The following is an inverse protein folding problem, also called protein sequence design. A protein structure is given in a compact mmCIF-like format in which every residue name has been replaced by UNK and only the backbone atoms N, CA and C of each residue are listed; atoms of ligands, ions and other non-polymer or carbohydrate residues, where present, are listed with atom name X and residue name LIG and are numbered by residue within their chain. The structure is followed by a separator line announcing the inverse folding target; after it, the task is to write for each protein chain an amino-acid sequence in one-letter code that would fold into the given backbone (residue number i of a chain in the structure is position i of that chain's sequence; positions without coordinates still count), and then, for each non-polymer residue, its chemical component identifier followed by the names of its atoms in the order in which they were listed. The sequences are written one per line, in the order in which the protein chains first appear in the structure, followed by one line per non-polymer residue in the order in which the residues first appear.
data_IF_974105645138
#
_entry.id   IF_974105645138
#
_cell.length_a   1.000
_cell.length_b   1.000
_cell.length_c   1.000
_cell.angle_alpha   90.00
_cell.angle_beta   90.00
_cell.angle_gamma   90.00
#
_symmetry.space_group_name_H-M   'P 1'
#
loop_
_entity.id
_entity.type
_entity.pdbx_description
1 polymer ?
#
# COMPACT_ATOMS: atom_id res chain seq x y z
N UNK A 1 32.00 -12.76 -3.11
CA UNK A 1 30.46 -11.70 -3.11
C UNK A 1 29.76 -12.88 -4.37
N UNK A 2 28.67 -13.33 -4.26
CA UNK A 2 28.04 -14.37 -5.34
C UNK A 2 27.34 -13.36 -5.83
N UNK A 3 27.27 -12.96 -7.42
CA UNK A 3 26.17 -12.27 -8.32
C UNK A 3 24.96 -13.15 -7.52
N UNK A 4 23.99 -11.91 -7.31
CA UNK A 4 22.79 -12.23 -7.15
C UNK A 4 22.04 -12.21 -8.89
N UNK A 5 21.89 -13.17 -9.04
CA UNK A 5 21.29 -13.32 -10.56
C UNK A 5 19.44 -13.09 -10.37
N UNK A 6 19.34 -11.64 -10.80
CA UNK A 6 17.85 -10.86 -10.64
C UNK A 6 16.91 -11.87 -12.10
N UNK A 7 16.14 -12.76 -11.43
CA UNK A 7 15.51 -13.28 -12.13
C UNK A 7 13.64 -12.70 -13.02
N UNK A 8 13.78 -11.60 -11.94
CA UNK A 8 12.86 -10.72 -12.52
C UNK A 8 12.56 -9.22 -11.97
N UNK A 9 12.28 -8.09 -12.28
CA UNK A 9 12.85 -6.51 -11.66
C UNK A 9 11.29 -6.07 -12.21
N UNK A 10 10.98 -5.23 -11.15
CA UNK A 10 9.90 -3.97 -10.84
C UNK A 10 10.29 -3.12 -10.72
N UNK A 11 10.29 -1.51 -11.14
CA UNK A 11 10.25 -0.82 -10.99
C UNK A 11 9.04 0.37 -10.91
N UNK A 12 8.29 0.64 -9.68
CA UNK A 12 7.21 1.40 -9.71
C UNK A 12 7.92 2.77 -9.02
N UNK A 13 7.19 4.17 -9.98
CA UNK A 13 7.00 5.34 -9.70
C UNK A 13 5.55 6.18 -9.30
N UNK A 14 5.75 6.73 -8.23
CA UNK A 14 4.42 7.33 -7.87
C UNK A 14 4.37 8.88 -7.99
N UNK A 15 4.02 9.14 -9.15
CA UNK A 15 4.12 10.88 -9.20
C UNK A 15 3.66 11.61 -8.58
N UNK A 16 2.38 11.09 -7.47
CA UNK A 16 1.74 11.74 -6.96
C UNK A 16 2.31 11.85 -5.21
N UNK A 17 3.15 11.03 -5.07
CA UNK A 17 3.90 11.18 -3.58
C UNK A 17 5.60 11.03 -4.15
N UNK A 18 5.96 11.00 -5.05
CA UNK A 18 7.34 10.80 -5.14
C UNK A 18 8.02 9.44 -4.69
N UNK A 19 7.24 8.76 -4.20
CA UNK A 19 7.86 7.05 -4.26
C UNK A 19 8.03 6.59 -4.89
N UNK A 20 9.40 5.82 -4.71
CA UNK A 20 10.26 4.73 -5.90
C UNK A 20 9.86 3.39 -4.83
N UNK A 21 9.38 2.25 -5.59
CA UNK A 21 9.89 1.07 -5.43
C UNK A 21 10.12 0.32 -6.08
N UNK A 22 10.71 -0.36 -6.13
CA UNK A 22 12.05 -1.41 -6.54
C UNK A 22 11.39 -2.70 -6.44
N UNK A 23 10.92 -3.77 -6.94
CA UNK A 23 10.74 -5.34 -6.49
C UNK A 23 11.82 -6.08 -7.44
N UNK A 24 12.72 -7.10 -6.55
CA UNK A 24 13.67 -7.84 -7.15
C UNK A 24 13.33 -9.22 -6.75
N UNK A 25 12.98 -10.63 -7.42
CA UNK A 25 13.22 -11.86 -7.34
C UNK A 25 14.62 -12.33 -7.81
N UNK A 26 15.01 -12.89 -6.58
CA UNK A 26 16.44 -13.45 -7.06
C UNK A 26 16.44 -15.00 -6.39
N UNK A 27 17.09 -16.21 -6.39
CA UNK A 27 17.33 -17.07 -6.28
C UNK A 27 16.62 -18.22 -6.44
N UNK A 28 15.49 -17.75 -7.50
CA UNK A 28 14.22 -18.26 -7.22
C UNK A 28 13.06 -18.42 -6.21
N UNK A 29 13.32 -17.92 -4.71
CA UNK A 29 13.23 -18.22 -3.46
C UNK A 29 12.89 -16.85 -2.33
N UNK A 30 13.35 -15.62 -3.09
CA UNK A 30 13.91 -14.19 -2.18
C UNK A 30 13.14 -13.40 -2.99
N UNK A 31 12.43 -12.37 -2.39
CA UNK A 31 12.63 -10.71 -2.73
C UNK A 31 12.86 -9.84 -2.10
N UNK A 32 13.54 -9.41 -2.71
CA UNK A 32 14.16 -8.07 -2.14
C UNK A 32 13.09 -6.87 -3.08
N UNK A 33 12.90 -6.02 -1.54
CA UNK A 33 11.84 -4.89 -1.58
C UNK A 33 12.91 -3.65 -1.15
N UNK A 34 12.99 -2.50 -2.28
CA UNK A 34 13.80 -1.28 -2.11
C UNK A 34 12.54 -0.23 -1.96
N UNK A 35 12.26 0.62 -1.03
CA UNK A 35 11.15 1.26 -1.20
C UNK A 35 12.00 2.60 -0.77
N UNK A 36 12.22 3.07 -1.48
CA UNK A 36 12.10 4.99 -0.94
C UNK A 36 11.53 5.85 -1.23
N UNK A 37 11.09 6.43 -0.45
CA UNK A 37 9.90 8.28 -0.21
C UNK A 37 11.12 9.32 0.59
N UNK A 38 10.72 10.11 0.23
CA UNK A 38 11.15 11.25 0.58
C UNK A 38 12.15 11.43 1.90
N UNK A 39 11.83 10.69 3.04
CA UNK A 39 11.54 10.94 3.91
C UNK A 39 12.68 9.69 4.43
N UNK A 40 12.42 8.18 4.04
CA UNK A 40 12.94 7.02 4.74
C UNK A 40 13.61 6.69 3.55
N UNK A 41 14.41 5.34 3.11
CA UNK A 41 14.98 4.22 2.49
C UNK A 41 14.74 3.29 3.25
N UNK A 42 13.76 1.78 2.72
CA UNK A 42 13.98 0.47 3.48
C UNK A 42 14.53 -0.15 2.38
N UNK A 43 14.89 -0.82 2.68
CA UNK A 43 15.26 -2.40 1.94
C UNK A 43 15.66 -3.58 2.63
N UNK A 44 14.74 -4.62 2.33
CA UNK A 44 14.25 -5.72 2.74
C UNK A 44 14.38 -7.25 2.21
N UNK A 45 14.36 -8.59 2.43
CA UNK A 45 14.37 -9.21 1.84
C UNK A 45 13.62 -10.01 2.03
N UNK A 46 12.70 -10.86 1.21
CA UNK A 46 11.41 -12.08 1.88
C UNK A 46 11.62 -13.04 1.49
N UNK A 47 11.46 -14.29 2.03
CA UNK A 47 10.77 -15.69 1.40
C UNK A 47 9.86 -15.53 0.87
N UNK A 48 9.94 -16.06 -0.38
CA UNK A 48 8.69 -16.23 -1.35
C UNK A 48 7.47 -17.28 -0.74
N UNK A 49 8.28 -18.64 0.10
CA UNK A 49 7.54 -19.35 0.70
C UNK A 49 6.76 -18.98 1.63
N UNK A 50 6.60 -17.81 2.45
CA UNK A 50 5.82 -17.32 3.39
C UNK A 50 4.77 -16.61 3.26
N UNK A 51 4.58 -16.10 2.02
CA UNK A 51 3.73 -15.44 1.50
C UNK A 51 2.30 -16.34 1.20
N UNK A 52 1.06 -15.27 1.18
CA UNK A 52 0.05 -16.25 0.53
C UNK A 52 0.20 -16.00 -1.05
N UNK A 53 -0.19 -16.97 -1.93
CA UNK A 53 -0.21 -16.54 -3.34
C UNK A 53 -1.37 -15.74 -4.02
N UNK A 54 -2.28 -15.49 -3.21
CA UNK A 54 -3.66 -14.50 -3.55
C UNK A 54 -3.40 -12.79 -2.70
N UNK A 55 -2.93 -12.34 -4.06
CA UNK A 55 -3.25 -10.83 -3.73
C UNK A 55 -4.21 -10.26 -3.37
N UNK A 56 -4.25 -9.37 -2.69
CA UNK A 56 -5.52 -8.83 -2.07
C UNK A 56 -5.41 -7.39 -2.41
N UNK A 57 -6.35 -7.04 -3.32
CA UNK A 57 -6.59 -5.36 -3.86
C UNK A 57 -7.18 -4.87 -2.25
N UNK A 58 -6.51 -3.50 -2.05
CA UNK A 58 -7.49 -2.81 -1.10
C UNK A 58 -6.95 -1.56 -1.71
N UNK A 59 -8.54 -0.69 -1.26
CA UNK A 59 -8.01 0.91 -1.61
C UNK A 59 -8.27 1.70 -0.41
N UNK A 60 -7.05 2.31 0.15
CA UNK A 60 -7.02 3.00 1.43
C UNK A 60 -8.27 4.33 0.84
N UNK A 61 -9.67 4.14 1.07
CA UNK A 61 -10.43 5.36 1.10
C UNK A 61 -9.95 6.40 1.94
N UNK A 62 -9.25 7.88 2.27
CA UNK A 62 -9.60 8.63 3.19
C UNK A 62 -10.66 9.19 2.99
N UNK A 63 -11.22 8.58 4.46
CA UNK A 63 -12.99 9.33 4.22
C UNK A 63 -12.73 10.90 5.26
N UNK A 64 -11.61 10.88 5.50
CA UNK A 64 -11.35 12.55 6.34
C UNK A 64 -11.18 13.52 5.36
N UNK A 65 -10.48 13.00 4.48
CA UNK A 65 -10.20 14.20 3.39
C UNK A 65 -11.98 13.94 2.38
N UNK A 66 -12.19 12.88 2.05
CA UNK A 66 -13.42 12.76 1.07
C UNK A 66 -14.82 13.31 1.66
N UNK A 67 -14.70 13.95 2.82
CA UNK A 67 -15.78 14.61 4.00
C UNK A 67 -15.56 15.99 4.05
N UNK A 68 -14.03 16.23 3.91
CA UNK A 68 -13.61 17.40 3.45
C UNK A 68 -14.03 18.35 2.21
N UNK A 69 -13.92 17.35 1.29
CA UNK A 69 -14.24 17.56 -0.59
C UNK A 69 -15.18 17.90 -0.43
N UNK A 70 -16.37 17.26 0.39
CA UNK A 70 -18.14 17.40 0.09
C UNK A 70 -18.73 18.30 0.75
N UNK A 71 -17.76 18.43 1.99
CA UNK A 71 -18.06 19.97 2.80
C UNK A 71 -17.84 21.30 1.54
N UNK A 72 -16.54 20.79 1.50
CA UNK A 72 -16.34 22.36 0.56
C UNK A 72 -16.92 22.54 -0.58
N UNK A 73 -17.45 21.55 -1.56
CA UNK A 73 -18.30 21.51 -2.64
C UNK A 73 -19.58 21.96 -1.94
N UNK A 74 -20.29 21.66 -1.13
CA UNK A 74 -21.40 21.86 -0.85
C UNK A 74 -21.27 23.68 -0.41
N UNK A 75 -20.49 23.79 0.00
CA UNK A 75 -20.41 25.07 0.92
C UNK A 75 -20.27 26.14 -0.46
N UNK A 76 -19.30 25.70 -1.39
CA UNK A 76 -18.97 26.24 -2.83
C UNK A 76 -20.14 26.57 -3.42
N UNK A 77 -21.20 25.40 -3.89
CA UNK A 77 -22.38 25.69 -4.24
C UNK A 77 -23.09 26.60 -3.59
N UNK A 78 -23.56 26.60 -2.52
CA UNK A 78 -24.60 27.35 -1.62
C UNK A 78 -23.90 28.59 -1.37
N UNK A 79 -22.90 29.17 -1.89
CA UNK A 79 -22.19 30.13 -2.03
C UNK A 79 -22.77 30.92 -3.36
N UNK A 80 -21.99 29.71 -4.28
CA UNK A 80 -22.60 30.41 -6.50
C UNK A 80 -24.04 30.77 -6.01
N UNK A 81 -25.11 29.76 -5.62
CA UNK A 81 -26.39 29.73 -5.39
C UNK A 81 -26.76 31.11 -4.93
N UNK A 82 -26.28 31.25 -3.49
CA UNK A 82 -26.70 32.74 -2.60
C UNK A 82 -26.05 33.95 -3.70
N UNK A 83 -25.04 34.14 -4.54
CA UNK A 83 -24.65 34.97 -5.05
C UNK A 83 -25.46 35.26 -6.21
N UNK A 84 -26.01 34.01 -7.09
CA UNK A 84 -26.92 34.29 -8.26
C UNK A 84 -28.38 35.18 -7.81
N UNK A 85 -29.05 34.43 -6.68
CA UNK A 85 -30.01 34.93 -6.10
C UNK A 85 -30.07 36.96 -5.51
N UNK A 86 -29.03 37.00 -5.29
CA UNK A 86 -29.13 38.37 -4.63
C UNK A 86 -27.78 39.34 -5.29
N UNK A 87 -28.07 39.16 -6.76
CA UNK A 87 -26.64 39.74 -7.59
C UNK A 87 -26.82 41.43 -7.69
N UNK A 88 -27.68 41.77 -7.31
CA UNK A 88 -28.53 43.40 -7.20
C UNK A 88 -27.92 43.71 -5.73
N UNK A 89 -27.68 43.33 -5.33
CA UNK A 89 -27.47 43.92 -3.58
C UNK A 89 -26.22 43.81 -3.08
N UNK A 90 -25.42 42.71 -3.81
CA UNK A 90 -24.12 41.96 -3.52
C UNK A 90 -22.68 43.17 -3.35
N UNK A 91 -21.79 43.18 -2.77
CA UNK A 91 -20.65 43.53 -2.64
C UNK A 91 -19.82 42.53 -3.51
N UNK A 92 -19.54 42.84 -4.96
CA UNK A 92 -18.85 42.01 -5.66
C UNK A 92 -17.25 41.63 -5.51
N UNK A 93 -16.80 42.57 -4.48
CA UNK A 93 -15.58 43.34 -3.95
C UNK A 93 -15.20 42.26 -2.90
N UNK A 94 -15.90 41.74 -1.93
CA UNK A 94 -15.78 40.46 -0.94
C UNK A 94 -16.09 39.06 -1.41
N UNK A 95 -17.37 39.08 -2.13
CA UNK A 95 -17.93 37.33 -2.30
C UNK A 95 -17.19 37.06 -3.43
N UNK A 96 -16.71 37.51 -4.46
CA UNK A 96 -16.12 36.80 -5.71
C UNK A 96 -14.51 36.48 -5.12
N UNK A 97 -13.89 37.30 -4.72
CA UNK A 97 -13.03 36.97 -3.95
C UNK A 97 -13.19 35.36 -2.86
N UNK A 98 -13.94 35.34 -2.03
CA UNK A 98 -14.33 34.05 -1.67
C UNK A 98 -14.80 32.87 -2.14
N UNK A 99 -15.21 32.92 -2.99
CA UNK A 99 -16.03 32.52 -3.79
C UNK A 99 -14.68 31.61 -4.98
N UNK A 100 -14.09 32.41 -5.07
CA UNK A 100 -12.53 31.69 -5.42
C UNK A 100 -11.70 31.16 -4.73
N UNK A 101 -11.48 31.84 -3.60
CA UNK A 101 -10.95 31.18 -2.58
C UNK A 101 -11.68 29.60 -1.98
N UNK A 102 -13.14 29.56 -1.89
CA UNK A 102 -13.83 28.21 -1.99
C UNK A 102 -13.05 27.02 -2.83
N UNK A 103 -13.22 27.81 -3.88
CA UNK A 103 -12.89 26.78 -5.21
C UNK A 103 -11.63 26.07 -4.94
N UNK A 104 -10.50 26.90 -4.83
CA UNK A 104 -8.91 26.94 -4.90
C UNK A 104 -9.04 26.03 -3.81
N UNK A 105 -9.83 26.07 -2.37
CA UNK A 105 -9.46 24.83 -1.25
C UNK A 105 -10.28 23.29 -1.38
N UNK A 106 -11.11 23.66 -2.48
CA UNK A 106 -12.00 22.45 -3.08
C UNK A 106 -10.88 21.53 -4.05
N UNK A 107 -10.39 22.26 -4.56
CA UNK A 107 -9.06 21.70 -5.39
C UNK A 107 -8.49 21.06 -4.51
N UNK A 108 -7.39 21.71 -3.72
CA UNK A 108 -6.61 21.58 -2.98
C UNK A 108 -6.85 19.91 -1.87
N UNK A 109 -8.25 20.42 -1.14
CA UNK A 109 -8.56 18.92 -0.47
C UNK A 109 -8.57 17.47 -1.66
N UNK A 110 -9.28 17.64 -2.90
CA UNK A 110 -9.71 16.51 -3.80
C UNK A 110 -7.78 16.02 -3.81
N UNK A 111 -6.70 17.17 -4.17
CA UNK A 111 -5.54 16.90 -4.43
C UNK A 111 -5.13 15.89 -3.08
N UNK A 112 -5.51 16.56 -2.18
CA UNK A 112 -5.27 15.75 -1.08
C UNK A 112 -5.61 13.98 -0.51
N UNK A 113 -7.30 14.15 -1.12
CA UNK A 113 -7.97 12.77 -1.13
C UNK A 113 -7.34 12.27 -2.43
N UNK A 114 -6.76 12.15 -3.19
CA UNK A 114 -5.91 11.59 -4.37
C UNK A 114 -4.85 11.23 -3.60
N UNK A 115 -3.73 11.92 -3.12
CA UNK A 115 -2.85 11.40 -2.55
C UNK A 115 -2.88 10.03 -1.31
N UNK A 116 -3.47 10.89 -0.99
CA UNK A 116 -3.53 9.96 0.54
C UNK A 116 -4.66 9.00 0.01
N UNK A 117 -5.38 8.12 -1.22
CA UNK A 117 -6.36 7.21 -1.68
C UNK A 117 -5.38 6.70 -2.30
N UNK A 118 -4.38 6.20 -2.51
CA UNK A 118 -3.47 4.50 -3.03
C UNK A 118 -4.57 3.39 -3.30
N UNK A 119 -4.40 3.41 -4.37
CA UNK A 119 -5.07 1.90 -4.28
C UNK A 119 -3.68 1.43 -4.83
N UNK A 120 -3.62 -0.07 -4.19
CA UNK A 120 -2.74 -0.54 -3.43
C UNK A 120 -2.75 -2.04 -3.70
N UNK A 121 -2.18 -2.93 -4.46
CA UNK A 121 -2.57 -4.78 -4.26
C UNK A 121 -1.43 -5.06 -3.20
N UNK A 122 -1.70 -6.07 -2.38
CA UNK A 122 -1.04 -6.45 -0.95
C UNK A 122 -1.13 -7.68 -0.90
N UNK A 123 0.25 -8.41 -0.44
CA UNK A 123 0.60 -9.84 -0.46
C UNK A 123 0.71 -9.62 0.96
N UNK A 124 0.21 -11.00 1.58
CA UNK A 124 -0.04 -10.97 3.15
C UNK A 124 1.34 -12.32 3.61
N UNK A 125 1.33 -12.33 4.56
CA UNK A 125 2.03 -13.30 5.59
C UNK A 125 0.96 -14.93 5.35
N UNK A 126 1.54 -15.77 5.38
CA UNK A 126 0.62 -16.92 5.67
C UNK A 126 -0.60 -17.22 6.83
N UNK A 127 0.20 -17.07 7.77
CA UNK A 127 -0.22 -17.38 9.35
C UNK A 127 -0.86 -15.77 9.77
N UNK A 128 0.41 -15.41 9.97
CA UNK A 128 -0.08 -13.96 10.72
C UNK A 128 -0.93 -12.59 9.87
N UNK A 129 -0.63 -12.98 8.14
CA UNK A 129 -1.89 -12.33 7.79
C UNK A 129 -1.22 -10.76 7.70
N UNK A 130 -0.19 -10.78 7.97
CA UNK A 130 0.54 -8.97 8.14
C UNK A 130 1.01 -9.02 6.79
N UNK A 131 0.42 -7.52 5.99
CA UNK A 131 1.07 -6.97 4.89
C UNK A 131 2.76 -7.34 4.75
N UNK A 132 3.08 -7.84 3.73
CA UNK A 132 4.75 -7.95 3.25
C UNK A 132 5.14 -7.26 2.19
N UNK A 133 4.15 -7.06 1.26
CA UNK A 133 4.55 -6.42 0.38
C UNK A 133 3.02 -5.87 -0.32
N UNK A 134 3.45 -4.01 -0.30
CA UNK A 134 2.48 -3.29 -1.02
C UNK A 134 3.12 -2.45 -1.86
N UNK A 135 2.39 -3.65 -3.54
CA UNK A 135 2.40 -2.72 -5.07
C UNK A 135 1.38 -1.79 -5.49
N UNK A 136 1.92 -0.73 -6.21
CA UNK A 136 1.07 0.10 -6.79
C UNK A 136 0.19 -0.63 -8.02
N UNK A 137 -1.17 -0.45 -7.74
CA UNK A 137 -2.18 -1.25 -8.80
C UNK A 137 -1.46 -0.52 -10.38
N UNK A 138 -1.49 -1.54 -11.19
CA UNK A 138 -1.17 -1.29 -12.76
C UNK A 138 -0.45 -0.53 -12.72
N UNK A 139 0.66 -0.30 -12.11
CA UNK A 139 1.88 0.82 -12.02
C UNK A 139 3.32 -0.20 -12.69
N UNK A 140 4.22 0.10 -13.51
CA UNK A 140 3.94 1.25 -14.43
C UNK A 140 3.53 0.82 -15.53
N UNK A 141 3.32 -0.06 -16.08
CA UNK A 141 1.73 -0.21 -16.97
C UNK A 141 1.14 -1.42 -16.38
N UNK A 142 -0.14 -2.12 -16.82
CA UNK A 142 -1.19 -2.66 -16.67
C UNK A 142 -0.55 -3.78 -17.42
N UNK A 143 0.22 -4.11 -18.17
CA UNK A 143 0.42 -5.50 -18.56
C UNK A 143 2.48 -5.91 -17.88
N UNK A 144 2.95 -5.17 -17.88
CA UNK A 144 4.11 -5.61 -17.18
C UNK A 144 4.01 -5.67 -15.59
N UNK A 145 3.19 -4.93 -15.11
CA UNK A 145 2.57 -5.45 -13.63
C UNK A 145 1.35 -7.09 -13.66
N UNK A 146 0.86 -6.61 -14.29
CA UNK A 146 -0.03 -8.02 -14.06
C UNK A 146 1.12 -9.22 -15.07
N UNK A 147 2.04 -9.03 -15.45
CA UNK A 147 3.13 -10.28 -15.80
C UNK A 147 4.48 -10.59 -14.46
N UNK A 148 4.60 -9.67 -14.03
CA UNK A 148 5.18 -9.60 -12.78
C UNK A 148 4.35 -10.92 -11.84
N UNK A 149 3.29 -10.06 -11.28
CA UNK A 149 2.33 -10.42 -10.31
C UNK A 149 2.04 -11.70 -10.73
N UNK A 150 1.65 -12.24 -11.86
CA UNK A 150 1.66 -13.63 -12.21
C UNK A 150 2.72 -14.48 -12.05
N UNK A 151 3.68 -14.13 -12.31
CA UNK A 151 5.24 -14.20 -11.95
C UNK A 151 5.37 -14.85 -10.90
N UNK A 152 4.93 -13.48 -10.11
CA UNK A 152 5.34 -13.77 -8.47
C UNK A 152 4.58 -14.64 -7.46
N UNK A 153 3.35 -15.15 -8.40
CA UNK A 153 2.57 -15.61 -7.76
C UNK A 153 2.00 -17.25 -7.85
N UNK A 154 3.05 -17.44 -9.60
CA UNK A 154 3.70 -18.92 -9.27
C UNK A 154 4.79 -19.33 -9.08
N UNK A 155 5.61 -18.51 -8.63
CA UNK A 155 6.64 -18.33 -8.09
C UNK A 155 6.24 -19.19 -6.30
N UNK A 156 5.55 -17.97 -5.58
CA UNK A 156 5.04 -18.29 -4.75
C UNK A 156 4.34 -19.84 -4.13
N UNK A 157 3.61 -20.21 -5.16
CA UNK A 157 2.93 -21.88 -5.01
C UNK A 157 3.98 -22.41 -5.23
N UNK A 158 5.21 -22.48 -6.33
CA UNK A 158 5.98 -23.34 -6.40
C UNK A 158 7.00 -23.61 -5.21
N UNK A 159 7.50 -22.58 -4.41
CA UNK A 159 7.92 -22.85 -3.40
C UNK A 159 7.01 -23.19 -1.90
N UNK A 160 5.91 -22.89 -2.09
CA UNK A 160 4.97 -23.51 -1.23
C UNK A 160 4.68 -25.40 -1.21
N UNK A 161 4.92 -25.38 -2.44
CA UNK A 161 4.80 -27.18 -2.97
C UNK A 161 6.00 -27.35 -2.77
N UNK A 162 7.27 -27.21 -2.84
CA UNK A 162 8.45 -27.63 -2.13
C UNK A 162 8.39 -28.01 -0.61
N UNK A 163 7.73 -27.36 0.47
CA UNK A 163 7.97 -27.19 1.73
C UNK A 163 7.39 -28.14 2.08
N UNK A 164 8.17 -29.48 2.48
CA UNK A 164 7.45 -30.47 3.21
C UNK A 164 8.06 -30.37 4.59
N UNK A 165 7.58 -29.02 5.34
CA UNK A 165 7.72 -28.65 6.88
C UNK A 165 6.36 -29.11 7.39
N UNK A 166 6.22 -29.29 9.04
CA UNK A 166 5.68 -29.36 9.67
C UNK A 166 5.25 -28.34 10.07
N UNK A 167 3.39 -28.25 10.48
CA UNK A 167 2.70 -26.64 10.45
C UNK A 167 3.53 -25.80 11.25
N UNK A 168 3.69 -26.78 12.52
CA UNK A 168 4.62 -25.92 14.12
C UNK A 168 6.01 -25.25 13.39
N UNK A 169 6.57 -25.78 12.65
CA UNK A 169 7.85 -25.29 12.63
C UNK A 169 7.75 -24.11 11.64
N UNK A 170 6.61 -24.38 10.62
CA UNK A 170 6.56 -23.50 9.89
C UNK A 170 6.12 -21.86 10.25
N UNK A 171 4.95 -21.92 11.80
CA UNK A 171 4.94 -20.99 12.57
C UNK A 171 5.80 -20.29 13.27
N UNK A 172 6.90 -21.37 13.65
CA UNK A 172 7.88 -20.43 14.10
C UNK A 172 8.71 -20.09 13.72
N UNK A 173 8.93 -20.38 12.03
CA UNK A 173 9.95 -19.40 11.14
C UNK A 173 9.20 -18.42 10.77
N UNK A 174 7.67 -18.38 10.47
CA UNK A 174 7.11 -17.01 10.19
C UNK A 174 7.47 -16.23 11.23
N UNK A 175 7.37 -16.66 12.54
CA UNK A 175 7.46 -15.44 13.78
C UNK A 175 8.71 -15.23 13.97
N UNK A 176 9.47 -15.70 13.42
CA UNK A 176 11.01 -15.24 13.42
C UNK A 176 11.24 -14.39 12.49
N UNK A 177 11.09 -14.66 11.12
CA UNK A 177 11.27 -13.57 9.68
C UNK A 177 10.11 -12.70 10.20
N UNK A 178 9.23 -12.12 10.81
CA UNK A 178 8.24 -11.13 10.98
C UNK A 178 9.49 -10.62 12.70
N UNK A 179 9.69 -11.04 12.92
CA UNK A 179 10.52 -10.08 14.20
C UNK A 179 11.64 -9.47 13.21
N UNK A 180 12.55 -10.28 12.28
CA UNK A 180 13.63 -9.74 11.53
C UNK A 180 12.85 -8.35 10.63
N UNK A 181 11.59 -8.65 10.07
CA UNK A 181 10.99 -7.90 9.41
C UNK A 181 10.89 -6.44 10.15
N UNK A 182 10.37 -6.52 11.45
CA UNK A 182 10.10 -5.50 12.30
C UNK A 182 11.43 -4.65 12.92
N UNK A 183 12.48 -5.31 13.20
CA UNK A 183 13.60 -4.74 13.36
C UNK A 183 14.48 -4.03 12.51
N UNK A 184 14.10 -4.77 10.86
CA UNK A 184 14.69 -4.04 9.43
C UNK A 184 13.41 -2.64 9.64
N UNK A 185 12.51 -2.27 10.56
CA UNK A 185 11.18 -1.15 10.12
C UNK A 185 10.72 -1.41 8.60
N UNK A 186 10.38 -2.86 8.15
CA UNK A 186 9.76 -3.25 6.80
C UNK A 186 8.14 -3.52 7.57
N UNK A 187 7.82 -3.34 9.00
CA UNK A 187 6.45 -3.73 9.72
C UNK A 187 6.84 -3.03 10.30
N UNK A 188 5.40 -2.44 10.99
CA UNK A 188 5.05 -1.95 12.14
C UNK A 188 4.98 -2.68 13.42
N UNK A 189 5.61 -2.50 14.35
CA UNK A 189 5.40 -3.35 16.16
C UNK A 189 4.27 -3.66 16.00
N UNK A 190 2.76 -2.50 16.14
CA UNK A 190 1.42 -2.37 15.88
C UNK A 190 1.13 -4.41 15.24
N UNK A 191 1.40 -4.77 13.87
CA UNK A 191 1.22 -4.87 13.05
C UNK A 191 1.79 -6.52 13.28
N UNK A 192 3.19 -6.22 13.67
CA UNK A 192 3.77 -7.51 14.74
C UNK A 192 3.57 -7.88 15.81
N UNK A 193 2.68 -7.46 16.61
CA UNK A 193 2.22 -7.65 17.56
C UNK A 193 0.79 -8.38 16.82
N UNK A 194 -0.21 -8.29 16.25
CA UNK A 194 -1.88 -8.59 15.87
C UNK A 194 -0.90 -10.06 15.41
N UNK A 195 0.00 -10.30 14.33
CA UNK A 195 0.39 -11.07 13.54
C UNK A 195 0.99 -12.05 14.52
N UNK A 196 1.63 -11.74 15.79
CA UNK A 196 2.30 -12.77 16.96
C UNK A 196 0.53 -13.39 17.59
N UNK A 197 0.16 -12.77 17.53
CA UNK A 197 -1.16 -13.15 18.78
C UNK A 197 -2.06 -14.46 17.43
N UNK A 198 -1.89 -14.16 16.11
CA UNK A 198 -2.51 -15.11 15.05
C UNK A 198 -1.61 -16.02 15.16
N UNK A 199 -0.57 -15.87 15.17
CA UNK A 199 -0.03 -17.46 15.10
C UNK A 199 -0.22 -18.56 16.45
N UNK A 200 0.06 -17.57 17.67
CA UNK A 200 -0.21 -18.28 18.72
C UNK A 200 -1.50 -18.89 18.81
N UNK A 201 -2.48 -17.84 18.38
CA UNK A 201 -3.70 -18.96 18.37
C UNK A 201 -3.91 -20.25 17.30
N UNK A 202 -3.04 -20.06 16.17
CA UNK A 202 -2.59 -20.78 15.46
C UNK A 202 -2.27 -22.38 16.09
N UNK A 203 -0.91 -21.72 16.80
CA UNK A 203 -0.01 -22.93 17.14
C UNK A 203 -1.08 -23.48 18.26
N UNK A 204 -1.97 -22.75 19.24
CA UNK A 204 -2.68 -23.52 20.34
C UNK A 204 -3.57 -24.47 19.59
N UNK A 205 -4.34 -24.15 19.06
CA UNK A 205 -5.23 -24.83 17.77
C UNK A 205 -4.68 -26.27 17.43
N UNK A 206 -3.21 -26.45 17.25
CA UNK A 206 -2.63 -27.07 16.16
C UNK A 206 -2.08 -28.44 16.91
N UNK A 207 -1.68 -28.66 18.64
CA UNK A 207 -1.42 -29.59 19.47
C UNK A 207 -2.13 -29.92 20.40
#
# INVERSE_FOLDING_TARGET
MREKVADATLAQKSTATGEERSFEIYNKKFLRIHSRNMRNEICYDINLAMMEPWPIRHRKISWRWLSLVIVMLVLSTALGIYMSLNADNLNYGFWIPLLAGAIFFTLGAIILFIIKSPNVMEFRSRYGGCVLISMFYRKPNNRDFNEFVEQLKNRILGATQQLTIDKSQMLAIELKELRRLTSEGAISDADYARAKDRIFRLHSASG
#
